data_IF_373362188512
#
_entry.id   IF_373362188512
#
_cell.length_a   1.000
_cell.length_b   1.000
_cell.length_c   1.000
_cell.angle_alpha   90.00
_cell.angle_beta   90.00
_cell.angle_gamma   90.00
#
_symmetry.space_group_name_H-M   'P 1'
#
loop_
_entity.id
_entity.type
_entity.pdbx_description
1 polymer ?
#
# COMPACT_ATOMS: atom_id res chain seq x y z
N UNK A 1 -12.47 13.76 -32.18
CA UNK A 1 -14.06 12.98 -31.75
C UNK A 1 -13.63 11.77 -31.89
N UNK A 2 -13.27 10.51 -30.85
CA UNK A 2 -12.99 9.70 -31.08
C UNK A 2 -12.87 8.62 -29.52
N UNK A 3 -14.87 8.28 -29.68
CA UNK A 3 -15.11 7.27 -28.86
C UNK A 3 -14.72 6.29 -28.75
N UNK A 4 -13.64 5.74 -28.08
CA UNK A 4 -13.41 3.90 -27.94
C UNK A 4 -14.74 3.10 -27.16
N UNK A 5 -15.09 2.33 -28.12
CA UNK A 5 -15.87 1.90 -27.00
C UNK A 5 -15.35 0.22 -26.89
N UNK A 6 -15.61 0.03 -25.53
CA UNK A 6 -15.14 -1.04 -24.95
C UNK A 6 -16.19 -2.10 -24.86
N UNK A 7 -16.39 -2.72 -25.71
CA UNK A 7 -17.64 -3.91 -25.88
C UNK A 7 -16.96 -5.16 -24.28
N UNK A 8 -17.98 -5.13 -23.45
CA UNK A 8 -18.00 -5.97 -22.68
C UNK A 8 -18.48 -7.40 -23.18
N UNK A 9 -16.78 -8.18 -22.74
CA UNK A 9 -17.75 -9.32 -23.19
C UNK A 9 -17.95 -10.46 -21.99
N UNK A 10 -19.33 -10.78 -22.33
CA UNK A 10 -19.30 -11.78 -20.68
C UNK A 10 -18.47 -12.83 -20.88
N UNK A 11 -17.24 -13.24 -20.44
CA UNK A 11 -16.86 -14.45 -20.29
C UNK A 11 -17.36 -14.99 -18.52
N UNK A 12 -17.76 -16.16 -19.00
CA UNK A 12 -18.14 -17.26 -17.14
C UNK A 12 -16.77 -17.59 -17.14
N UNK A 13 -16.14 -16.88 -16.44
CA UNK A 13 -14.62 -16.86 -15.53
C UNK A 13 -15.11 -18.45 -14.97
N UNK A 14 -14.07 -19.69 -15.68
CA UNK A 14 -14.02 -20.48 -15.02
C UNK A 14 -12.56 -20.53 -14.08
N UNK A 15 -12.60 -20.51 -12.96
CA UNK A 15 -11.22 -20.32 -11.58
C UNK A 15 -10.36 -21.52 -11.95
N UNK A 16 -9.70 -21.09 -13.31
CA UNK A 16 -8.62 -22.70 -13.06
C UNK A 16 -7.46 -22.41 -11.67
N UNK A 17 -7.05 -23.43 -11.26
CA UNK A 17 -6.24 -23.09 -10.05
C UNK A 17 -5.11 -22.33 -9.89
N UNK A 18 -4.56 -21.67 -10.71
CA UNK A 18 -3.54 -20.85 -11.29
C UNK A 18 -3.67 -19.59 -10.58
N UNK A 19 -4.82 -19.27 -10.27
CA UNK A 19 -5.14 -17.71 -9.48
C UNK A 19 -4.84 -17.97 -8.73
N UNK A 20 -5.05 -18.67 -7.72
CA UNK A 20 -4.30 -18.38 -6.37
C UNK A 20 -2.82 -18.33 -5.90
N UNK A 21 -2.66 -18.20 -7.04
CA UNK A 21 -0.58 -18.12 -6.98
C UNK A 21 -0.55 -16.59 -6.93
N UNK A 22 -1.32 -15.78 -7.32
CA UNK A 22 -1.08 -14.20 -7.68
C UNK A 22 -1.56 -13.58 -6.50
N UNK A 23 -2.02 -13.97 -5.76
CA UNK A 23 -2.70 -12.70 -4.38
C UNK A 23 -1.81 -13.18 -3.78
N UNK A 24 -0.98 -13.74 -3.25
CA UNK A 24 0.30 -13.50 -2.25
C UNK A 24 1.29 -13.04 -2.64
N UNK A 25 1.32 -11.66 -2.87
CA UNK A 25 2.68 -10.40 -2.76
C UNK A 25 3.00 -10.54 -1.42
N UNK A 26 3.91 -11.06 -0.83
CA UNK A 26 4.56 -11.64 0.28
C UNK A 26 5.46 -10.08 0.80
N UNK A 27 4.60 -9.88 1.73
CA UNK A 27 5.12 -8.51 2.85
C UNK A 27 6.22 -9.62 3.41
N UNK A 28 7.95 -9.04 3.12
CA UNK A 28 8.53 -9.05 4.20
C UNK A 28 8.47 -8.31 5.21
N UNK A 29 8.67 -8.84 6.48
CA UNK A 29 8.79 -7.59 8.03
C UNK A 29 10.24 -8.07 8.15
N UNK A 30 10.78 -6.51 7.88
CA UNK A 30 12.57 -6.13 7.72
C UNK A 30 12.46 -6.34 9.67
N UNK A 31 12.47 -7.72 10.20
CA UNK A 31 12.86 -8.11 11.92
C UNK A 31 14.77 -7.22 11.99
N UNK A 32 14.68 -5.99 12.68
CA UNK A 32 15.74 -5.42 13.24
C UNK A 32 16.19 -6.40 14.28
N UNK A 33 17.38 -7.29 13.64
CA UNK A 33 18.12 -7.37 14.20
C UNK A 33 19.39 -7.25 14.53
N UNK A 34 19.17 -6.86 15.88
CA UNK A 34 20.55 -6.04 16.35
C UNK A 34 21.51 -6.88 17.38
N UNK A 35 22.61 -7.67 16.43
CA UNK A 35 23.33 -8.63 17.00
C UNK A 35 24.02 -8.01 18.29
N UNK A 36 24.47 -6.38 18.23
CA UNK A 36 25.53 -5.91 19.26
C UNK A 36 24.50 -5.54 20.39
N UNK A 37 23.13 -5.21 20.61
CA UNK A 37 22.26 -5.05 21.68
C UNK A 37 21.07 -5.49 21.65
N UNK A 38 20.91 -6.87 22.06
CA UNK A 38 19.36 -7.60 21.99
C UNK A 38 18.37 -6.80 23.19
N UNK A 39 18.64 -6.22 23.82
CA UNK A 39 17.97 -5.41 25.00
C UNK A 39 17.06 -4.05 24.40
N UNK A 40 17.66 -3.95 23.21
CA UNK A 40 16.98 -2.49 22.60
C UNK A 40 15.78 -2.92 21.35
N UNK A 41 15.58 -4.26 21.18
CA UNK A 41 14.65 -4.70 20.44
C UNK A 41 13.27 -4.97 21.49
N UNK A 42 12.50 -3.45 21.09
CA UNK A 42 11.42 -3.79 21.67
C UNK A 42 10.82 -3.98 20.66
N UNK A 43 9.78 -4.83 20.07
CA UNK A 43 9.10 -5.49 19.22
C UNK A 43 8.48 -4.05 18.57
N UNK A 44 8.05 -3.64 17.60
CA UNK A 44 7.48 -2.42 16.94
C UNK A 44 6.13 -3.28 17.03
N UNK A 45 5.21 -2.58 18.05
CA UNK A 45 3.88 -3.11 17.68
C UNK A 45 2.71 -2.97 16.56
N UNK A 46 3.48 -1.90 16.01
CA UNK A 46 2.84 -2.14 14.55
C UNK A 46 3.40 -3.06 13.85
N UNK A 47 3.82 -3.46 13.73
CA UNK A 47 4.45 -4.53 12.60
C UNK A 47 4.17 -6.05 13.02
N UNK A 48 3.67 -6.50 14.52
CA UNK A 48 2.93 -7.27 14.92
C UNK A 48 1.29 -7.06 13.97
N UNK A 49 1.20 -6.24 14.52
CA UNK A 49 -0.39 -6.31 14.13
C UNK A 49 -0.41 -6.29 12.41
N UNK A 50 0.19 -6.36 11.92
CA UNK A 50 0.27 -6.88 10.08
C UNK A 50 0.57 -7.91 9.80
N UNK A 51 1.18 -9.00 10.55
CA UNK A 51 1.23 -10.26 9.99
C UNK A 51 -0.01 -11.15 9.91
N UNK A 52 0.25 -11.96 8.42
CA UNK A 52 -0.26 -12.42 8.03
C UNK A 52 -1.06 -12.22 6.29
N UNK A 53 -2.37 -12.31 6.03
CA UNK A 53 -2.98 -12.22 5.14
C UNK A 53 -3.40 -10.40 4.64
N UNK A 54 -3.13 -9.04 3.71
CA UNK A 54 -3.15 -8.12 3.80
C UNK A 54 -3.87 -8.06 2.48
N UNK A 55 -5.11 -7.67 2.57
CA UNK A 55 -5.79 -7.70 1.11
C UNK A 55 -6.10 -6.05 0.37
N UNK A 56 -5.32 -6.17 -0.47
CA UNK A 56 -5.87 -4.76 -1.20
C UNK A 56 -6.93 -4.91 -1.79
N UNK A 57 -7.61 -3.40 -1.14
CA UNK A 57 -9.13 -2.91 -1.59
C UNK A 57 -9.18 -2.80 -3.09
N UNK A 58 -10.09 -3.15 -4.12
CA UNK A 58 -10.46 -2.41 -5.01
C UNK A 58 -11.42 -1.24 -4.96
N UNK A 59 -11.29 -0.31 -5.46
CA UNK A 59 -12.38 0.83 -5.89
C UNK A 59 -13.31 0.44 -6.97
N UNK A 60 -14.33 -0.29 -6.41
CA UNK A 60 -15.93 -0.50 -7.06
C UNK A 60 -16.38 0.58 -7.26
N UNK A 61 -16.89 0.69 -9.07
CA UNK A 61 -17.10 1.73 -9.85
C UNK A 61 -18.59 1.40 -10.47
N UNK A 62 -19.64 2.24 -10.35
CA UNK A 62 -20.43 2.33 -11.22
C UNK A 62 -20.16 2.33 -12.55
N UNK A 63 -21.65 2.45 -13.69
CA UNK A 63 -21.75 2.44 -15.31
C UNK A 63 -21.42 4.09 -14.94
N UNK A 64 -21.79 4.96 -14.34
CA UNK A 64 -21.19 6.19 -14.98
C UNK A 64 -19.95 6.72 -14.33
N UNK A 65 -19.24 5.75 -13.68
CA UNK A 65 -17.78 6.17 -13.38
C UNK A 65 -17.56 6.46 -12.18
N UNK A 66 -19.42 6.66 -11.76
CA UNK A 66 -18.76 7.25 -9.71
C UNK A 66 -18.62 5.86 -8.92
N UNK A 67 -17.87 5.82 -7.74
CA UNK A 67 -17.91 4.97 -7.05
C UNK A 67 -18.15 4.37 -6.23
N UNK A 68 -18.67 2.98 -6.02
CA UNK A 68 -20.10 2.34 -5.82
C UNK A 68 -19.59 1.79 -4.47
N UNK A 69 -19.88 2.80 -3.02
CA UNK A 69 -19.80 2.48 -1.95
C UNK A 69 -20.39 1.37 -1.45
N UNK A 70 -21.97 0.77 -1.87
CA UNK A 70 -21.97 -0.37 -1.21
C UNK A 70 -21.38 -1.66 -1.81
N UNK A 71 -21.26 -1.56 -2.82
CA UNK A 71 -20.31 -2.96 -3.40
C UNK A 71 -18.60 -2.67 -2.78
N UNK A 72 -18.15 -1.58 -2.66
CA UNK A 72 -17.22 -1.46 -1.40
C UNK A 72 -17.63 -1.87 -0.15
N UNK A 73 -18.84 -1.41 0.47
CA UNK A 73 -19.10 -1.98 1.93
C UNK A 73 -19.10 -3.36 1.93
N UNK A 74 -19.91 -4.05 0.77
CA UNK A 74 -19.50 -5.70 0.54
C UNK A 74 -18.72 -5.86 0.86
N UNK A 75 -17.92 -5.83 -0.07
CA UNK A 75 -16.28 -6.37 -0.26
C UNK A 75 -15.40 -5.93 1.06
N UNK A 76 -15.31 -5.12 1.66
CA UNK A 76 -14.39 -4.73 3.36
C UNK A 76 -15.71 -6.49 4.46
N UNK A 77 -16.92 -6.28 4.52
CA UNK A 77 -17.66 -7.51 4.70
C UNK A 77 -16.98 -8.96 4.83
N UNK A 78 -16.99 -9.01 3.58
CA UNK A 78 -16.69 -10.39 2.77
C UNK A 78 -15.34 -10.50 3.57
N UNK A 79 -13.81 -9.72 3.14
CA UNK A 79 -12.63 -9.74 3.55
C UNK A 79 -12.65 -10.03 5.05
N UNK A 80 -13.28 -9.56 5.85
CA UNK A 80 -13.18 -9.58 7.16
C UNK A 80 -13.91 -10.87 7.76
N UNK A 81 -14.96 -11.14 6.92
CA UNK A 81 -15.81 -12.89 7.37
C UNK A 81 -15.07 -13.81 6.82
N UNK A 82 -14.01 -13.62 5.54
CA UNK A 82 -13.08 -14.53 5.48
C UNK A 82 -11.96 -14.35 5.73
N UNK A 83 -11.76 -14.06 7.07
CA UNK A 83 -10.35 -13.90 7.88
C UNK A 83 -8.96 -12.98 7.22
N UNK A 84 -9.47 -12.14 6.59
CA UNK A 84 -8.29 -11.59 6.47
C UNK A 84 -7.50 -11.02 7.70
N UNK A 85 -6.32 -10.40 7.85
CA UNK A 85 -5.71 -10.32 8.77
C UNK A 85 -5.49 -8.72 8.52
N UNK A 86 -5.50 -7.88 7.86
CA UNK A 86 -5.65 -6.44 7.36
C UNK A 86 -5.71 -6.29 6.26
N UNK A 87 -6.60 -4.73 5.97
CA UNK A 87 -7.09 -4.14 4.98
C UNK A 87 -5.76 -3.10 4.57
N UNK A 88 -5.74 -3.25 3.12
CA UNK A 88 -4.83 -2.00 2.45
C UNK A 88 -5.50 -1.18 1.31
N UNK A 89 -6.38 0.08 1.43
CA UNK A 89 -7.14 0.67 1.16
C UNK A 89 -6.24 2.18 0.36
N UNK A 90 -6.73 2.43 -0.78
CA UNK A 90 -5.74 3.49 -1.62
C UNK A 90 -4.35 3.16 -2.51
N UNK A 91 -4.58 1.89 -2.22
CA UNK A 91 -3.15 1.12 -2.83
C UNK A 91 -3.56 1.09 -4.51
N UNK A 92 -2.27 0.51 -5.39
CA UNK A 92 -2.46 0.26 -6.40
C UNK A 92 -3.72 -0.49 -7.83
N UNK A 93 -3.97 -1.52 -6.64
CA UNK A 93 -4.77 -2.33 -6.53
C UNK A 93 -6.24 -1.21 -6.78
N UNK A 94 -6.62 -0.10 -6.19
CA UNK A 94 -7.67 0.57 -5.71
C UNK A 94 -7.16 1.91 -7.30
N UNK A 95 -6.87 1.55 -8.06
CA UNK A 95 -6.61 3.05 -8.69
C UNK A 95 -6.53 4.23 -8.87
N UNK A 96 -6.12 4.01 -7.50
CA UNK A 96 -5.60 5.68 -6.64
C UNK A 96 -5.11 6.90 -7.76
N UNK A 97 -4.74 6.43 -8.59
CA UNK A 97 -3.92 7.25 -9.68
C UNK A 97 -5.41 7.72 -10.74
N UNK A 98 -6.54 7.41 -10.32
CA UNK A 98 -7.80 7.53 -11.72
C UNK A 98 -8.58 8.54 -10.68
N UNK A 99 -8.68 8.58 -9.58
CA UNK A 99 -9.10 9.20 -8.41
C UNK A 99 -8.85 10.97 -7.92
N UNK A 100 -10.03 11.83 -8.17
CA UNK A 100 -9.89 13.13 -7.32
C UNK A 100 -9.49 13.05 -5.96
N UNK A 101 -9.25 14.20 -5.01
CA UNK A 101 -8.51 14.35 -4.19
C UNK A 101 -9.77 14.09 -2.98
N UNK A 102 -10.94 14.52 -3.66
CA UNK A 102 -12.01 14.32 -2.50
C UNK A 102 -12.51 12.73 -2.59
N UNK A 103 -12.38 12.15 -3.49
CA UNK A 103 -12.83 10.60 -3.58
C UNK A 103 -12.08 9.81 -2.61
N UNK A 104 -10.39 10.57 -2.86
CA UNK A 104 -9.76 9.71 -1.96
C UNK A 104 -10.10 9.57 -0.96
N UNK A 105 -10.22 10.85 -0.42
CA UNK A 105 -10.71 11.35 1.03
C UNK A 105 -12.15 10.76 1.62
N UNK A 106 -13.30 10.33 0.73
CA UNK A 106 -14.43 9.84 1.37
C UNK A 106 -14.11 8.50 0.95
N UNK A 107 -13.37 7.92 -0.06
CA UNK A 107 -13.02 6.16 0.20
C UNK A 107 -12.48 5.75 1.74
N UNK A 108 -11.23 6.74 2.24
CA UNK A 108 -10.79 6.70 2.80
C UNK A 108 -11.72 6.40 4.19
N UNK A 109 -12.64 7.74 4.44
CA UNK A 109 -13.58 8.15 5.62
C UNK A 109 -14.12 6.92 5.49
N UNK A 110 -14.71 6.31 4.63
CA UNK A 110 -15.88 5.05 4.31
C UNK A 110 -15.09 3.95 4.53
N UNK A 111 -14.00 3.58 4.13
CA UNK A 111 -13.15 2.30 4.41
C UNK A 111 -13.25 1.89 5.97
N UNK A 112 -12.90 3.20 7.10
CA UNK A 112 -12.58 3.01 8.13
C UNK A 112 -13.79 3.58 8.78
N UNK A 113 -14.62 3.89 8.45
CA UNK A 113 -16.13 3.98 9.03
C UNK A 113 -16.41 2.00 9.00
N UNK A 114 -16.94 1.61 7.56
CA UNK A 114 -17.21 0.70 7.58
C UNK A 114 -16.11 -0.72 8.29
N UNK A 115 -14.67 -0.82 8.42
CA UNK A 115 -14.23 -0.98 8.70
C UNK A 115 -14.38 -1.10 10.52
N UNK A 116 -14.91 -0.03 11.32
CA UNK A 116 -14.83 -0.13 12.65
C UNK A 116 -14.38 -0.52 14.15
N UNK A 117 -12.53 -0.10 13.38
CA UNK A 117 -11.32 -0.66 14.31
C UNK A 117 -11.33 -2.53 14.29
N UNK A 118 -12.22 -3.38 13.27
CA UNK A 118 -11.96 -4.95 13.44
C UNK A 118 -10.99 -4.94 12.67
N UNK A 119 -9.79 -4.76 11.82
CA UNK A 119 -8.88 -5.21 11.54
C UNK A 119 -7.47 -3.45 11.33
N UNK A 120 -6.64 -4.05 11.45
CA UNK A 120 -5.88 -2.94 10.93
C UNK A 120 -6.04 -2.41 9.82
N UNK A 121 -5.54 -1.32 9.44
CA UNK A 121 -5.80 -0.52 8.13
C UNK A 121 -4.50 0.30 7.74
N UNK A 122 -3.61 -0.28 6.53
CA UNK A 122 -2.68 0.36 5.79
C UNK A 122 -3.26 1.19 4.91
N UNK A 123 -2.76 2.21 4.41
CA UNK A 123 -3.15 3.30 3.76
C UNK A 123 -2.16 3.72 2.28
N UNK A 124 -2.41 3.68 1.21
CA UNK A 124 -1.56 3.77 0.14
C UNK A 124 -1.47 5.61 0.03
N UNK A 125 -0.13 5.86 0.63
CA UNK A 125 0.37 7.58 0.24
C UNK A 125 1.55 7.13 -0.11
N UNK A 126 2.15 7.74 -1.53
CA UNK A 126 2.91 7.33 -2.80
C UNK A 126 2.94 8.42 -3.66
N UNK A 127 4.05 8.40 -4.29
CA UNK A 127 4.35 9.09 -5.29
C UNK A 127 5.43 9.16 -5.83
N UNK A 128 5.57 10.40 -7.11
CA UNK A 128 7.23 10.64 -7.86
C UNK A 128 7.38 11.82 -7.32
N UNK A 129 6.74 12.85 -7.15
CA UNK A 129 7.29 13.92 -5.82
C UNK A 129 7.59 13.65 -4.54
N UNK A 130 8.78 13.98 -3.78
CA UNK A 130 8.60 13.93 -2.86
C UNK A 130 7.84 14.87 -1.94
N UNK A 131 8.07 16.14 -2.59
CA UNK A 131 7.44 17.17 -1.75
C UNK A 131 6.01 16.83 -1.50
N UNK A 132 5.03 16.65 -2.86
CA UNK A 132 3.70 15.95 -2.80
C UNK A 132 3.03 14.89 -1.93
N UNK A 133 4.46 13.84 -1.68
CA UNK A 133 4.17 13.08 -0.48
C UNK A 133 3.92 13.44 0.77
N UNK A 134 5.43 14.09 0.55
CA UNK A 134 5.06 14.73 2.53
C UNK A 134 4.13 15.69 3.01
N UNK A 135 3.04 16.34 1.89
CA UNK A 135 1.98 17.58 1.88
C UNK A 135 0.63 16.38 2.09
N UNK A 136 0.76 15.44 1.28
CA UNK A 136 -0.66 14.59 1.29
C UNK A 136 -0.18 13.65 2.79
N UNK A 137 0.69 13.48 3.27
CA UNK A 137 0.90 12.70 4.92
C UNK A 137 0.69 13.85 5.59
N UNK A 138 0.93 14.78 6.01
CA UNK A 138 0.97 16.16 6.57
C UNK A 138 -0.69 16.58 6.59
N UNK A 139 -1.59 16.46 5.45
CA UNK A 139 -2.93 16.65 5.16
C UNK A 139 -3.98 15.80 5.53
N UNK A 140 -3.71 14.58 5.51
CA UNK A 140 -4.09 13.51 5.90
C UNK A 140 -4.74 13.36 6.76
N UNK A 141 -6.09 12.73 7.81
CA UNK A 141 -6.26 12.00 9.03
C UNK A 141 -5.49 10.71 8.49
N UNK A 142 -4.63 10.58 9.66
CA UNK A 142 -4.26 9.21 9.65
C UNK A 142 -3.87 8.42 11.15
N UNK A 143 -5.29 9.13 11.81
CA UNK A 143 -6.08 8.95 13.09
C UNK A 143 -6.53 7.40 13.31
N UNK A 144 -6.79 6.70 12.59
CA UNK A 144 -7.32 5.67 12.11
C UNK A 144 -6.26 4.53 11.20
N UNK A 145 -5.12 5.03 10.99
CA UNK A 145 -4.28 4.29 9.86
C UNK A 145 -3.19 3.43 10.91
N UNK A 146 -2.38 2.08 10.70
CA UNK A 146 -2.15 1.72 11.21
C UNK A 146 -0.58 1.64 10.81
N UNK A 147 -0.06 1.68 9.22
CA UNK A 147 1.07 2.42 8.10
C UNK A 147 0.47 2.84 6.87
N UNK A 148 1.57 3.35 6.62
CA UNK A 148 1.49 4.09 5.48
C UNK A 148 2.53 2.94 4.39
N UNK A 149 2.10 2.61 2.74
CA UNK A 149 2.12 2.42 1.77
C UNK A 149 2.85 2.86 0.93
N UNK A 150 3.90 3.05 0.92
CA UNK A 150 5.07 3.76 -0.24
C UNK A 150 5.33 3.72 -1.15
N UNK A 151 4.62 3.90 -2.53
CA UNK A 151 5.30 3.41 -3.67
C UNK A 151 6.83 4.03 -4.23
N UNK A 152 7.96 3.23 -4.71
CA UNK A 152 8.79 4.11 -5.36
C UNK A 152 8.44 4.81 -5.73
N UNK A 153 9.44 5.84 -6.51
CA UNK A 153 8.85 6.81 -7.41
C UNK A 153 8.63 6.70 -8.68
N UNK A 154 8.05 6.35 -9.30
CA UNK A 154 7.58 5.86 -10.79
C UNK A 154 8.28 7.30 -12.04
N UNK A 155 8.15 6.62 -13.17
CA UNK A 155 8.27 7.61 -14.62
C UNK A 155 9.45 8.33 -14.34
N UNK A 156 9.62 9.14 -13.52
CA UNK A 156 11.58 10.11 -13.66
C UNK A 156 12.53 9.07 -12.98
N UNK A 157 12.13 7.51 -12.64
CA UNK A 157 13.38 6.36 -12.25
C UNK A 157 14.72 7.05 -11.75
N UNK A 158 14.39 7.21 -10.36
CA UNK A 158 15.38 8.18 -9.65
C UNK A 158 16.72 6.85 -9.56
N UNK A 159 17.60 7.28 -9.41
CA UNK A 159 18.64 6.42 -8.79
C UNK A 159 18.59 5.92 -7.35
N UNK A 160 19.35 4.51 -7.32
CA UNK A 160 19.27 4.18 -5.55
C UNK A 160 19.56 5.31 -4.79
N UNK A 161 20.24 6.11 -4.69
CA UNK A 161 20.31 7.52 -4.31
C UNK A 161 19.81 8.46 -3.95
N UNK A 162 18.65 8.34 -5.11
CA UNK A 162 17.40 9.47 -5.29
C UNK A 162 16.50 8.63 -4.12
N UNK A 163 16.36 7.64 -4.63
CA UNK A 163 15.78 6.77 -3.88
C UNK A 163 15.42 7.14 -2.39
N UNK A 164 16.90 6.17 -1.83
CA UNK A 164 17.09 6.89 -0.12
C UNK A 164 16.65 8.27 -0.04
N UNK A 165 16.99 8.90 -0.63
CA UNK A 165 16.72 10.49 -0.12
C UNK A 165 15.29 10.41 -0.18
N UNK A 166 14.39 10.05 -1.33
CA UNK A 166 12.94 10.50 -1.47
C UNK A 166 12.58 9.74 0.16
N UNK A 167 12.86 8.56 0.42
CA UNK A 167 12.24 7.97 1.46
C UNK A 167 13.20 8.41 2.94
N UNK A 168 14.01 9.00 2.76
CA UNK A 168 14.63 9.97 3.80
C UNK A 168 13.76 10.73 4.19
N UNK A 169 13.22 11.47 3.34
CA UNK A 169 12.56 13.23 3.43
C UNK A 169 11.62 12.40 3.84
N UNK A 170 10.84 11.48 3.19
CA UNK A 170 9.48 11.30 4.20
C UNK A 170 9.61 11.00 5.37
N UNK A 171 9.96 9.84 5.54
CA UNK A 171 10.54 8.87 7.18
C UNK A 171 10.89 10.29 8.18
N UNK A 172 11.38 11.51 7.38
CA UNK A 172 11.76 12.12 8.92
C UNK A 172 10.81 13.63 9.13
N UNK A 173 9.32 13.40 8.01
CA UNK A 173 8.39 13.78 7.85
C UNK A 173 7.37 13.63 8.58
N UNK A 174 7.53 12.39 9.37
CA UNK A 174 5.98 11.30 9.91
C UNK A 174 6.69 10.54 10.99
N UNK A 175 5.77 10.56 12.01
CA UNK A 175 6.13 9.46 12.55
C UNK A 175 5.14 7.72 12.52
N UNK A 176 4.07 7.78 11.19
CA UNK A 176 3.75 6.81 11.06
C UNK A 176 4.75 6.02 10.40
N UNK A 177 4.54 4.29 10.70
CA UNK A 177 5.11 3.27 10.48
C UNK A 177 4.99 3.34 8.61
N UNK A 178 6.23 3.08 7.99
CA UNK A 178 6.21 3.13 6.52
C UNK A 178 6.74 1.74 5.82
N UNK A 179 5.64 1.14 4.81
CA UNK A 179 6.11 0.28 4.23
C UNK A 179 6.51 0.75 2.83
N UNK A 180 7.88 0.37 2.76
CA UNK A 180 8.28 0.42 1.05
C UNK A 180 7.77 -0.45 0.29
N UNK A 181 7.08 -0.08 -0.69
CA UNK A 181 6.68 -0.76 -2.08
C UNK A 181 7.37 -0.58 -3.38
N UNK A 182 8.04 -1.73 -3.64
CA UNK A 182 8.87 -1.87 -4.51
C UNK A 182 7.91 -3.01 -5.57
N UNK A 183 7.71 -2.07 -7.09
CA UNK A 183 7.40 -2.70 -8.07
C UNK A 183 7.81 -2.61 -9.55
N UNK A 184 8.68 -3.10 -9.51
CA UNK A 184 9.56 -2.59 -11.16
C UNK A 184 8.67 -2.95 -12.20
N UNK A 185 7.82 -3.75 -12.53
CA UNK A 185 7.00 -3.54 -13.72
C UNK A 185 6.24 -2.65 -14.42
N UNK A 186 5.39 -1.74 -12.79
CA UNK A 186 4.80 -0.79 -12.58
C UNK A 186 5.49 0.74 -13.08
N UNK A 187 6.54 0.97 -12.04
CA UNK A 187 7.27 2.09 -11.84
C UNK A 187 8.46 2.59 -12.54
N UNK A 188 9.10 1.65 -13.34
CA UNK A 188 10.13 0.98 -14.17
C UNK A 188 11.39 1.05 -13.19
N UNK A 189 11.56 0.93 -11.85
CA UNK A 189 12.57 1.35 -11.21
C UNK A 189 12.16 -0.06 -10.32
N UNK A 190 13.58 -0.51 -10.00
CA UNK A 190 13.90 -1.63 -8.62
C UNK A 190 14.71 -0.98 -7.59
N UNK A 191 13.89 -1.36 -6.38
CA UNK A 191 14.53 -0.97 -5.54
C UNK A 191 15.90 -2.06 -4.90
N UNK A 192 16.82 -1.45 -5.04
CA UNK A 192 17.76 -2.97 -4.40
C UNK A 192 17.73 -3.38 -3.30
N UNK A 193 18.24 -4.05 -2.59
CA UNK A 193 18.04 -4.36 -1.10
C UNK A 193 18.87 -3.70 -0.32
N UNK A 194 20.40 -3.21 -0.58
CA UNK A 194 21.13 -2.72 -0.03
C UNK A 194 20.53 -1.16 0.53
N UNK A 195 19.74 -0.39 -0.54
CA UNK A 195 19.28 0.33 -0.30
C UNK A 195 17.71 0.61 1.00
N UNK A 196 17.17 -0.48 0.56
CA UNK A 196 16.46 -1.28 1.90
C UNK A 196 16.47 -0.53 2.96
N UNK A 197 17.85 -2.17 2.75
CA UNK A 197 18.89 -2.03 4.35
C UNK A 197 19.14 -0.77 4.88
N UNK A 198 19.45 0.14 4.31
CA UNK A 198 20.28 0.75 4.70
C UNK A 198 19.08 2.25 5.57
N UNK A 199 17.73 2.37 4.43
CA UNK A 199 16.54 3.05 5.43
C UNK A 199 16.24 2.41 6.45
N UNK A 200 16.02 0.68 6.36
CA UNK A 200 15.57 0.35 7.53
C UNK A 200 16.34 0.18 8.82
N UNK A 201 17.68 0.57 8.87
CA UNK A 201 18.95 0.85 9.78
C UNK A 201 18.59 2.23 10.43
N UNK A 202 18.58 3.16 9.50
CA UNK A 202 18.57 4.87 9.26
C UNK A 202 16.98 5.13 10.65
N UNK A 203 16.18 4.22 9.69
CA UNK A 203 14.70 5.12 9.97
C UNK A 203 14.21 4.05 10.69
N UNK A 204 13.65 4.25 11.99
CA UNK A 204 12.72 3.27 12.24
C UNK A 204 11.61 3.57 12.34
N UNK A 205 10.93 4.08 11.87
CA UNK A 205 9.37 3.71 11.16
C UNK A 205 9.40 3.38 9.75
N UNK A 206 10.08 3.27 9.07
CA UNK A 206 10.31 2.02 8.00
C UNK A 206 10.83 1.02 8.70
N UNK A 207 9.38 0.27 8.33
CA UNK A 207 8.99 -1.28 9.69
C UNK A 207 8.69 -2.62 8.21
N UNK A 208 8.35 -2.12 7.05
CA UNK A 208 7.82 -3.32 5.99
C UNK A 208 9.02 -3.03 4.51
N UNK A 209 8.59 -3.95 3.43
CA UNK A 209 8.97 -3.48 2.27
C UNK A 209 7.88 -4.63 1.67
N UNK A 210 7.24 -4.25 0.84
CA UNK A 210 6.19 -4.97 -0.45
C UNK A 210 6.79 -5.14 -1.16
N UNK A 211 7.63 -6.46 -1.81
CA UNK A 211 8.71 -6.41 -2.73
C UNK A 211 7.32 -7.44 -4.11
N UNK A 212 7.28 -6.67 -5.32
CA UNK A 212 6.38 -6.94 -5.71
C UNK A 212 7.31 -7.58 -7.50
N UNK A 213 8.56 -7.11 -7.36
CA UNK A 213 9.18 -7.57 -8.17
C UNK A 213 9.04 -9.13 -9.14
N UNK A 214 8.96 -9.97 -8.63
CA UNK A 214 9.07 -11.07 -8.54
C UNK A 214 10.47 -12.31 -8.64
N UNK A 215 11.33 -11.44 -7.73
CA UNK A 215 12.60 -11.86 -7.70
C UNK A 215 12.87 -11.83 -6.00
N UNK A 216 13.10 -12.89 -5.53
CA UNK A 216 13.67 -12.96 -4.46
C UNK A 216 14.63 -13.56 -3.93
#
# INVERSE_FOLDING_TARGET
>A
NSKVTNKAANTKIHTTNTEKHYSQKLFAICKRYDKANPKKTQPDMTANKLIGMGIALITPFKHDGSVDYEALGKLIEYQIANHADYLVMLGTTAETPTLTASERNEIARFIIAKNNKRLPLVMGIGGNDTRTVIEQIKSTDLSHVDAILSVVPYYNKPSQEGIYQHYRAIAQATNMPIILYNVPGRTGVNMKAETVLRLAHEFPNIVAIKEASGNF
#
